data_IF_113633331915
#
_entry.id   IF_113633331915
#
_cell.length_a   1.000
_cell.length_b   1.000
_cell.length_c   1.000
_cell.angle_alpha   90.00
_cell.angle_beta   90.00
_cell.angle_gamma   90.00
#
_symmetry.space_group_name_H-M   'P 1'
#
loop_
_entity.id
_entity.type
_entity.pdbx_description
1 polymer ?
#
# COMPACT_ATOMS: atom_id res chain seq x y z
N UNK A 1 48.14 44.64 0.82
CA UNK A 1 47.30 43.64 1.57
C UNK A 1 45.68 43.43 1.08
N UNK A 2 45.34 44.40 1.03
CA UNK A 2 44.07 44.69 0.43
C UNK A 2 43.44 43.54 -0.69
N UNK A 3 44.55 42.83 -1.56
CA UNK A 3 44.13 42.07 -2.63
C UNK A 3 43.78 40.64 -2.12
N UNK A 4 44.66 40.05 -1.04
CA UNK A 4 44.67 38.80 -0.23
C UNK A 4 43.50 38.69 0.87
N UNK A 5 43.23 39.41 1.24
CA UNK A 5 41.71 39.63 1.98
C UNK A 5 40.56 39.09 1.15
N UNK A 6 40.15 39.93 -0.29
CA UNK A 6 39.27 39.57 -1.11
C UNK A 6 39.29 38.22 -1.83
N UNK A 7 40.48 37.46 -2.14
CA UNK A 7 41.14 36.28 -1.98
C UNK A 7 40.60 35.32 -1.15
N UNK A 8 40.56 35.34 0.03
CA UNK A 8 40.06 34.61 0.84
C UNK A 8 38.77 34.68 1.01
N UNK A 9 37.94 36.08 0.87
CA UNK A 9 36.15 35.87 1.02
C UNK A 9 35.74 34.88 0.23
N UNK A 10 36.41 35.47 -1.40
CA UNK A 10 35.81 34.41 -2.48
C UNK A 10 35.86 33.06 -2.26
N UNK A 11 36.59 32.45 -1.81
CA UNK A 11 37.27 31.08 -1.66
C UNK A 11 36.36 30.53 -0.61
N UNK A 12 35.97 31.28 0.55
CA UNK A 12 35.17 30.67 1.88
C UNK A 12 33.33 30.42 1.15
N UNK A 13 33.15 32.15 0.48
CA UNK A 13 31.65 31.27 -0.37
C UNK A 13 31.44 30.25 -1.40
N UNK A 14 32.67 30.21 -2.06
CA UNK A 14 32.52 28.76 -2.79
C UNK A 14 32.29 27.52 -2.08
N UNK A 15 33.54 27.45 -1.15
CA UNK A 15 32.80 26.33 -0.14
C UNK A 15 31.82 26.09 0.52
N UNK A 16 30.65 26.94 0.57
CA UNK A 16 29.72 27.10 1.53
C UNK A 16 28.51 26.70 0.22
N UNK A 17 28.93 26.69 -0.89
CA UNK A 17 27.93 26.81 -1.82
C UNK A 17 28.01 25.06 -2.27
N UNK A 18 29.24 24.60 -1.96
CA UNK A 18 29.55 23.07 -2.11
C UNK A 18 28.88 21.85 -1.02
N UNK A 19 28.55 22.57 0.46
CA UNK A 19 28.12 21.60 1.07
C UNK A 19 26.35 21.56 1.18
N UNK A 20 25.81 22.26 0.14
CA UNK A 20 24.51 22.19 -0.13
C UNK A 20 24.29 21.39 -1.25
N UNK A 21 25.38 20.43 -1.36
CA UNK A 21 24.91 19.47 -1.78
C UNK A 21 23.45 18.40 -1.64
N UNK A 22 22.48 18.60 -0.80
CA UNK A 22 21.37 17.72 -0.66
C UNK A 22 21.89 16.55 -1.22
N UNK A 23 22.27 15.67 -0.44
CA UNK A 23 21.94 14.10 -0.61
C UNK A 23 20.22 14.66 -0.78
N UNK A 24 19.82 14.46 -2.23
CA UNK A 24 17.97 13.75 -2.15
C UNK A 24 18.56 12.68 -2.33
N UNK A 25 18.09 11.57 -0.64
CA UNK A 25 17.84 10.48 -0.41
C UNK A 25 16.66 9.93 -1.92
N UNK A 26 17.32 9.66 -2.66
CA UNK A 26 16.15 8.86 -3.66
C UNK A 26 15.23 7.90 -3.03
N UNK A 27 14.37 8.38 -2.46
CA UNK A 27 13.43 7.07 -1.92
C UNK A 27 13.10 6.37 -3.05
N UNK A 28 13.68 4.87 -2.96
CA UNK A 28 13.78 4.02 -3.40
C UNK A 28 12.31 3.66 -3.83
N UNK A 29 11.66 3.86 -4.98
CA UNK A 29 10.65 3.97 -5.85
C UNK A 29 9.98 2.44 -5.60
N UNK A 30 9.55 1.71 -4.98
CA UNK A 30 8.94 0.32 -4.97
C UNK A 30 7.79 0.14 -5.69
N UNK A 31 7.46 0.17 -6.93
CA UNK A 31 6.41 0.54 -7.66
C UNK A 31 5.10 -0.78 -7.70
N UNK A 32 6.03 -1.43 -7.43
CA UNK A 32 5.22 -2.99 -6.92
C UNK A 32 4.47 -2.88 -5.69
N UNK A 33 5.15 -2.18 -4.45
CA UNK A 33 4.20 -2.27 -3.12
C UNK A 33 3.62 -0.75 -3.43
N UNK A 34 3.44 0.25 -4.22
CA UNK A 34 2.52 1.17 -4.36
C UNK A 34 0.88 0.53 -5.26
N UNK A 35 1.33 -0.15 -6.34
CA UNK A 35 0.14 -0.72 -6.60
C UNK A 35 0.23 -1.65 -6.13
N UNK A 36 0.53 -2.37 -4.82
CA UNK A 36 -0.17 -3.33 -3.97
C UNK A 36 -1.30 -2.49 -3.41
N UNK A 37 -0.78 -1.86 -2.55
CA UNK A 37 -1.64 -0.46 -1.71
C UNK A 37 -2.99 0.15 -2.45
N UNK A 38 -2.85 0.56 -4.01
CA UNK A 38 -3.98 0.64 -4.18
C UNK A 38 -4.69 -0.57 -4.68
N UNK A 39 -4.39 -1.61 -5.11
CA UNK A 39 -5.22 -2.91 -5.26
C UNK A 39 -6.11 -3.51 -3.86
N UNK A 40 -5.41 -3.08 -2.87
CA UNK A 40 -5.95 -3.11 -1.48
C UNK A 40 -6.49 -1.96 -1.33
N UNK A 41 -6.38 -1.34 -1.47
CA UNK A 41 -7.93 0.17 -0.95
C UNK A 41 -8.90 -0.45 -1.80
N UNK A 42 -8.86 -0.98 -3.33
CA UNK A 42 -9.73 -0.84 -4.25
C UNK A 42 -10.86 -2.18 -3.46
N UNK A 43 -9.70 -3.56 -3.27
CA UNK A 43 -10.58 -4.56 -2.69
C UNK A 43 -11.24 -4.15 -1.13
N UNK A 44 -10.91 -3.66 -0.44
CA UNK A 44 -11.45 -2.45 0.70
C UNK A 44 -12.92 -2.07 0.43
N UNK A 45 -12.79 -1.17 -0.56
CA UNK A 45 -14.00 -0.39 -1.23
C UNK A 45 -14.79 -1.25 -1.62
N UNK A 46 -14.94 -2.72 -2.51
CA UNK A 46 -15.51 -3.63 -2.86
C UNK A 46 -16.53 -4.16 -1.66
N UNK A 47 -15.53 -4.34 -0.64
CA UNK A 47 -16.22 -5.27 0.46
C UNK A 47 -17.22 -4.10 1.60
N UNK A 48 -16.29 -2.94 1.50
CA UNK A 48 -17.56 -2.13 2.56
C UNK A 48 -18.61 -1.57 2.09
N UNK A 49 -19.00 -1.85 0.91
CA UNK A 49 -20.29 -1.34 0.21
C UNK A 49 -21.26 -2.55 0.98
N UNK A 50 -22.29 -1.00 1.45
CA UNK A 50 -23.16 -1.50 2.63
C UNK A 50 -24.62 -2.38 1.84
N UNK A 51 -24.65 -2.79 0.22
CA UNK A 51 -25.90 -2.95 -0.48
C UNK A 51 -27.21 -3.48 -0.09
N UNK A 52 -26.16 -4.50 1.33
CA UNK A 52 -27.56 -5.33 2.17
C UNK A 52 -27.57 -5.21 3.51
N UNK A 53 -27.58 -4.34 4.06
CA UNK A 53 -27.52 -3.70 5.41
C UNK A 53 -26.48 -4.00 5.99
N UNK A 54 -26.11 -4.95 7.24
CA UNK A 54 -24.84 -4.78 7.70
C UNK A 54 -23.75 -5.40 6.64
N UNK A 55 -22.70 -5.49 7.31
CA UNK A 55 -21.33 -6.07 6.46
C UNK A 55 -21.30 -7.53 6.97
N UNK A 56 -21.21 -8.80 6.22
CA UNK A 56 -21.02 -9.98 7.07
C UNK A 56 -19.65 -10.00 7.59
N UNK A 57 -19.51 -11.13 8.58
CA UNK A 57 -18.42 -11.55 9.05
C UNK A 57 -17.15 -11.18 8.56
N UNK A 58 -17.61 -12.34 7.70
CA UNK A 58 -16.35 -12.57 6.24
C UNK A 58 -16.02 -11.44 5.89
N UNK A 59 -16.50 -10.43 5.51
CA UNK A 59 -16.48 -9.23 5.15
C UNK A 59 -15.76 -7.99 5.90
N UNK A 60 -16.10 -8.22 7.48
CA UNK A 60 -15.26 -7.52 8.37
C UNK A 60 -14.03 -8.02 8.47
N UNK A 61 -14.35 -9.10 8.79
CA UNK A 61 -12.57 -10.11 8.56
C UNK A 61 -11.59 -9.63 7.76
N UNK A 62 -11.94 -9.61 6.09
CA UNK A 62 -11.00 -9.57 5.45
C UNK A 62 -10.94 -8.08 5.40
N UNK A 63 -11.59 -7.26 5.32
CA UNK A 63 -11.15 -5.95 5.63
C UNK A 63 -10.16 -5.02 6.75
N UNK A 64 -10.51 -6.00 7.67
CA UNK A 64 -9.18 -6.08 8.89
C UNK A 64 -8.31 -6.65 8.57
N UNK A 65 -7.96 -7.30 7.97
CA UNK A 65 -6.69 -7.88 7.22
C UNK A 65 -6.12 -7.06 6.38
N UNK A 66 -6.60 -6.58 5.69
CA UNK A 66 -6.65 -5.86 4.34
C UNK A 66 -5.83 -4.43 4.90
N UNK A 67 -6.53 -3.94 6.34
CA UNK A 67 -6.07 -2.59 7.01
C UNK A 67 -4.42 -3.38 7.28
N UNK A 68 -4.41 -4.19 8.09
CA UNK A 68 -3.38 -4.71 8.39
C UNK A 68 -2.51 -5.01 7.72
N UNK A 69 -2.55 -5.48 6.14
CA UNK A 69 -1.31 -5.63 5.30
C UNK A 69 -1.13 -4.24 4.65
N UNK A 70 -2.00 -3.22 4.81
CA UNK A 70 -1.58 -1.90 3.91
C UNK A 70 -0.73 -1.31 5.45
N UNK A 71 -0.66 -1.24 6.36
CA UNK A 71 -0.10 -0.75 7.87
C UNK A 71 1.20 -1.36 7.89
N UNK A 72 1.43 -2.80 7.56
CA UNK A 72 2.91 -3.74 7.36
C UNK A 72 3.45 -2.75 6.54
N UNK A 73 3.10 -2.91 4.94
CA UNK A 73 3.24 -1.97 3.81
C UNK A 73 3.93 -0.90 4.65
N UNK A 74 3.23 -0.18 5.12
CA UNK A 74 3.72 1.94 5.97
C UNK A 74 4.92 1.48 6.48
N UNK A 75 4.76 0.48 7.31
CA UNK A 75 6.11 0.82 8.08
C UNK A 75 7.01 -0.02 7.12
N UNK A 76 7.12 -0.41 6.36
CA UNK A 76 8.60 -0.76 5.41
C UNK A 76 9.36 0.50 4.57
N UNK A 77 8.45 1.82 5.08
CA UNK A 77 8.82 2.95 4.99
C UNK A 77 8.31 3.61 3.16
N UNK A 78 7.36 2.49 2.82
CA UNK A 78 6.87 2.95 1.69
C UNK A 78 5.16 3.46 2.07
N UNK A 79 5.37 4.76 2.24
CA UNK A 79 3.84 5.86 2.52
C UNK A 79 3.63 6.33 1.16
N UNK A 80 2.46 5.94 0.01
CA UNK A 80 2.09 6.80 -1.05
C UNK A 80 1.48 8.18 -0.44
N UNK A 81 0.84 8.66 0.91
CA UNK A 81 0.78 9.61 1.34
C UNK A 81 -0.56 9.73 1.32
N UNK A 82 -1.39 8.66 1.02
CA UNK A 82 -2.83 8.30 1.45
C UNK A 82 -3.29 7.59 3.17
N UNK A 83 -4.63 8.13 3.47
CA UNK A 83 -4.53 7.78 4.81
C UNK A 83 -5.28 5.94 4.60
N UNK A 84 -5.56 5.52 5.94
CA UNK A 84 -6.05 3.80 5.76
C UNK A 84 -7.84 4.06 5.42
N UNK A 85 -8.00 5.30 5.24
CA UNK A 85 -9.49 5.64 4.96
C UNK A 85 -10.06 6.12 3.84
N UNK A 86 -8.86 6.12 2.71
CA UNK A 86 -9.18 6.63 1.09
C UNK A 86 -9.62 5.55 0.62
N UNK A 87 -10.89 6.10 0.34
CA UNK A 87 -12.15 5.00 -0.77
C UNK A 87 -12.45 5.24 -1.93
N UNK A 88 -11.55 4.68 -2.52
CA UNK A 88 -11.44 4.86 -4.20
C UNK A 88 -12.62 4.11 -4.99
N UNK A 89 -13.21 5.25 -5.80
CA UNK A 89 -14.50 4.63 -6.17
C UNK A 89 -14.24 3.24 -7.29
N UNK A 90 -16.09 2.71 -6.69
CA UNK A 90 -16.18 1.31 -7.22
C UNK A 90 -17.15 1.15 -8.25
N UNK A 91 -17.30 0.49 -8.88
CA UNK A 91 -18.25 0.56 -10.01
C UNK A 91 -19.75 -0.03 -8.78
N UNK A 92 -20.58 1.21 -9.23
CA UNK A 92 -21.90 1.56 -8.17
C UNK A 92 -23.19 0.22 -8.85
N UNK A 93 -22.80 -0.33 -10.14
CA UNK A 93 -23.77 -1.27 -10.68
C UNK A 93 -23.49 -2.80 -10.02
N UNK A 94 -22.12 -2.54 -9.96
CA UNK A 94 -21.61 -4.07 -9.43
C UNK A 94 -22.62 -5.03 -8.82
N UNK A 95 -23.02 -5.97 -8.86
CA UNK A 95 -23.75 -6.64 -7.97
C UNK A 95 -23.22 -7.07 -6.68
N UNK A 96 -23.61 -7.99 -5.58
CA UNK A 96 -22.93 -7.99 -4.53
C UNK A 96 -22.07 -9.49 -4.86
N UNK A 97 -22.58 -10.61 -5.65
CA UNK A 97 -21.16 -11.72 -5.54
C UNK A 97 -19.99 -11.07 -6.58
N UNK A 98 -20.12 -10.26 -7.82
CA UNK A 98 -19.42 -9.69 -8.44
C UNK A 98 -18.29 -8.89 -7.38
N UNK A 99 -18.90 -8.06 -6.97
CA UNK A 99 -18.01 -7.43 -6.06
C UNK A 99 -17.22 -8.18 -5.06
N UNK A 100 -17.41 -9.16 -4.37
CA UNK A 100 -16.76 -10.30 -3.91
C UNK A 100 -15.17 -10.84 -4.47
N UNK A 101 -15.84 -11.30 -6.06
CA UNK A 101 -14.95 -11.79 -7.01
C UNK A 101 -13.99 -10.89 -7.53
N UNK A 102 -14.65 -9.89 -7.67
CA UNK A 102 -13.48 -8.48 -7.86
C UNK A 102 -12.50 -8.20 -6.37
N UNK A 103 -12.80 -8.08 -5.49
CA UNK A 103 -12.03 -8.03 -4.42
C UNK A 103 -11.00 -9.27 -4.35
N UNK A 104 -11.65 -10.10 -4.38
CA UNK A 104 -10.58 -11.83 -4.18
C UNK A 104 -9.17 -11.01 -5.65
N UNK A 105 -9.98 -10.74 -6.48
CA UNK A 105 -8.78 -10.49 -7.71
C UNK A 105 -7.44 -9.69 -7.15
N UNK A 106 -8.62 -8.16 -6.62
CA UNK A 106 -7.57 -7.32 -6.09
C UNK A 106 -6.78 -7.54 -5.19
N UNK A 107 -6.88 -8.53 -4.11
CA UNK A 107 -6.15 -8.88 -3.16
C UNK A 107 -4.93 -10.01 -3.99
N UNK A 108 -5.36 -10.99 -5.14
CA UNK A 108 -4.30 -11.97 -5.48
C UNK A 108 -3.43 -10.78 -6.31
N UNK A 109 -3.78 -9.70 -7.19
CA UNK A 109 -2.81 -8.93 -7.75
C UNK A 109 -1.80 -8.27 -6.56
N UNK A 110 -2.39 -7.62 -5.35
CA UNK A 110 -1.46 -6.98 -4.43
C UNK A 110 -0.26 -8.16 -3.65
N UNK A 111 -1.42 -9.42 -3.75
CA UNK A 111 0.03 -10.68 -3.20
C UNK A 111 1.20 -10.96 -4.24
N UNK A 112 0.68 -10.83 -5.43
CA UNK A 112 1.66 -11.13 -6.59
C UNK A 112 2.93 -9.82 -7.07
N UNK A 113 2.25 -8.65 -6.42
CA UNK A 113 3.12 -7.70 -6.61
C UNK A 113 3.84 -7.66 -5.55
N UNK A 114 3.79 -7.46 -4.09
CA UNK A 114 4.86 -7.42 -3.12
C UNK A 114 5.36 -8.65 -2.86
N UNK A 115 4.89 -9.94 -3.23
CA UNK A 115 5.82 -10.95 -3.89
C UNK A 115 7.27 -10.91 -4.78
N UNK A 116 6.97 -10.34 -5.38
CA UNK A 116 8.56 -10.05 -6.57
C UNK A 116 9.24 -8.96 -6.33
N UNK A 117 8.86 -7.93 -4.55
CA UNK A 117 9.80 -6.98 -4.52
C UNK A 117 10.23 -7.02 -3.20
N UNK A 118 11.78 -7.52 -2.84
CA UNK A 118 12.33 -7.88 -1.46
C UNK A 118 14.17 -7.74 -2.02
N UNK A 119 14.84 -6.63 -1.93
CA UNK A 119 16.57 -7.27 -1.69
C UNK A 119 17.05 -6.80 -0.15
N UNK A 120 16.24 -5.93 0.19
CA UNK A 120 16.17 -5.48 1.72
C UNK A 120 16.11 -6.18 2.92
N UNK A 121 16.60 -6.82 3.68
CA UNK A 121 16.98 -7.63 4.97
C UNK A 121 15.69 -6.67 5.60
N UNK A 122 15.60 -5.71 5.76
CA UNK A 122 14.49 -4.96 7.34
C UNK A 122 13.45 -4.81 6.76
N UNK A 123 13.24 -5.05 5.68
CA UNK A 123 11.90 -4.69 4.67
C UNK A 123 11.37 -6.38 4.87
N UNK A 124 11.71 -7.22 4.33
CA UNK A 124 11.52 -8.48 3.93
C UNK A 124 11.20 -9.18 5.39
N UNK A 125 10.99 -9.02 6.56
CA UNK A 125 9.92 -9.42 7.51
C UNK A 125 8.73 -8.53 7.19
N UNK A 126 8.44 -7.31 6.94
CA UNK A 126 7.55 -6.64 6.81
C UNK A 126 6.59 -7.07 5.83
N UNK A 127 7.41 -7.15 4.45
CA UNK A 127 6.74 -8.24 3.28
C UNK A 127 5.65 -9.34 4.04
N UNK A 128 6.91 -9.83 4.44
CA UNK A 128 6.41 -11.79 5.14
C UNK A 128 4.91 -11.46 6.20
N UNK A 129 4.91 -10.08 6.79
CA UNK A 129 4.00 -10.17 7.67
C UNK A 129 2.75 -9.46 6.70
N UNK A 130 2.91 -8.86 5.82
CA UNK A 130 1.75 -8.02 4.45
C UNK A 130 1.17 -9.56 4.06
N UNK A 131 2.01 -9.93 3.67
CA UNK A 131 1.83 -11.51 3.13
C UNK A 131 1.08 -12.39 3.62
N UNK A 132 1.25 -12.39 4.70
CA UNK A 132 0.34 -13.07 5.81
C UNK A 132 -1.00 -12.80 6.14
N UNK A 133 -1.55 -11.43 6.63
CA UNK A 133 -2.71 -10.66 6.08
C UNK A 133 -3.24 -10.63 4.86
N UNK A 134 -2.56 -10.41 3.88
CA UNK A 134 -3.25 -10.38 2.18
C UNK A 134 -4.09 -11.97 2.37
N UNK A 135 -3.37 -13.10 2.83
CA UNK A 135 -3.63 -14.41 2.55
C UNK A 135 -5.00 -14.87 3.47
N UNK A 136 -4.79 -13.78 4.51
CA UNK A 136 -6.40 -14.31 5.33
C UNK A 136 -7.30 -14.02 4.78
N UNK A 137 -6.79 -12.46 4.12
CA UNK A 137 -7.59 -11.27 3.70
C UNK A 137 -8.54 -12.64 1.90
N UNK A 138 -7.63 -13.12 1.76
CA UNK A 138 -8.51 -13.51 0.76
C UNK A 138 -8.99 -14.88 0.70
N UNK A 139 -8.52 -15.35 2.12
CA UNK A 139 -9.23 -16.64 2.64
C UNK A 139 -10.92 -16.45 2.79
N UNK A 140 -10.73 -15.38 4.02
CA UNK A 140 -12.41 -14.17 3.73
C UNK A 140 -12.75 -13.99 3.20
N UNK A 141 -12.59 -14.21 1.53
CA UNK A 141 -13.63 -13.69 0.90
C UNK A 141 -14.17 -14.57 0.41
N UNK A 142 -13.05 -15.94 0.13
CA UNK A 142 -13.36 -16.81 -0.48
C UNK A 142 -14.81 -17.70 0.25
N UNK A 143 -14.47 -17.60 1.76
CA UNK A 143 -15.16 -17.71 2.49
C UNK A 143 -17.19 -17.28 2.32
N UNK A 144 -16.57 -15.83 1.99
CA UNK A 144 -17.81 -14.74 1.66
C UNK A 144 -18.73 -15.28 0.48
N UNK A 145 -17.79 -15.62 -0.78
CA UNK A 145 -18.12 -16.26 -1.74
C UNK A 145 -19.05 -17.53 -1.46
N UNK A 146 -18.34 -18.48 -0.69
CA UNK A 146 -19.70 -19.62 -0.69
C UNK A 146 -20.34 -19.41 -0.26
N UNK A 147 -20.58 -18.49 1.27
CA UNK A 147 -22.18 -18.11 1.70
C UNK A 147 -22.80 -17.87 0.76
N UNK A 148 -22.75 -16.94 -0.35
CA UNK A 148 -23.39 -16.42 -1.61
C UNK A 148 -23.68 -17.62 -2.16
N UNK A 149 -23.01 -18.77 -2.80
CA UNK A 149 -22.99 -19.92 -3.50
C UNK A 149 -24.01 -20.87 -2.83
N UNK A 150 -24.30 -20.69 -1.63
CA UNK A 150 -24.79 -21.76 -1.07
C UNK A 150 -26.36 -21.26 -0.80
N UNK A 151 -26.93 -19.82 -1.42
CA UNK A 151 -28.32 -19.46 -0.75
C UNK A 151 -28.92 -19.23 -2.30
N UNK A 152 -28.24 -18.91 -3.27
CA UNK A 152 -28.48 -19.55 -5.24
C UNK A 152 -29.44 -20.46 -4.76
#
# INVERSE_FOLDING_TARGET
MKSLLKLALAASVLALLLAFSATTSVAQEHPAYLHALTDLRHARAHLERPDHGELREQEKKAIHEIDEAINEIKKASIDDGKDLNDHPPVDAKMDWPGRLHRAIELINKAHNDIAREEDNHFAQGLQQKAMEHIDKAHHHVEEAIEVVQSRM
#
